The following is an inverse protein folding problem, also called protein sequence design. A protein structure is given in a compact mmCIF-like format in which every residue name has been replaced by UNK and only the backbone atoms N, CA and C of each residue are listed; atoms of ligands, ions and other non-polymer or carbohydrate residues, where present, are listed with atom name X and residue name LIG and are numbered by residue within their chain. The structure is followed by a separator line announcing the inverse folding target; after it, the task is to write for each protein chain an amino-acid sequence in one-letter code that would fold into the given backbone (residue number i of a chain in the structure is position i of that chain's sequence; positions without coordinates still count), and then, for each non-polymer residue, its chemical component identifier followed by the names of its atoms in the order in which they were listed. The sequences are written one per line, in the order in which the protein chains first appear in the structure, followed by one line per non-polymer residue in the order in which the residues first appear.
data_IF_126547248198
#
_entry.id   IF_126547248198
#
_cell.length_a   1.000
_cell.length_b   1.000
_cell.length_c   1.000
_cell.angle_alpha   90.00
_cell.angle_beta   90.00
_cell.angle_gamma   90.00
#
_symmetry.space_group_name_H-M   'P 1'
#
loop_
_entity.id
_entity.type
_entity.pdbx_description
1 polymer ?
#
# COMPACT_ATOMS: atom_id res chain seq x y z
N UNK A 1 -7.35 -25.17 -11.65
CA UNK A 1 -7.77 -26.36 -11.12
C UNK A 1 -7.21 -27.42 -10.79
N UNK A 2 -6.61 -28.32 -11.72
CA UNK A 2 -5.90 -29.48 -11.36
C UNK A 2 -4.93 -29.53 -10.42
N UNK A 3 -4.36 -28.28 -9.73
CA UNK A 3 -3.08 -27.95 -9.18
C UNK A 3 -3.61 -27.81 -7.12
N UNK A 4 -5.33 -27.69 -7.52
CA UNK A 4 -5.77 -27.71 -6.20
C UNK A 4 -5.94 -29.24 -5.47
N UNK A 5 -5.84 -30.07 -6.41
CA UNK A 5 -6.34 -31.47 -6.35
C UNK A 5 -4.82 -32.23 -5.95
N UNK A 6 -3.70 -31.70 -6.60
CA UNK A 6 -2.67 -32.26 -6.15
C UNK A 6 -2.18 -32.68 -4.74
N UNK A 7 -2.33 -31.86 -3.99
CA UNK A 7 -1.96 -31.38 -2.26
C UNK A 7 -2.92 -31.93 -1.73
N UNK A 8 -3.46 -32.89 -1.35
CA UNK A 8 -4.24 -33.36 -0.36
C UNK A 8 -4.31 -33.31 0.91
N UNK A 9 -2.79 -33.31 1.23
CA UNK A 9 -2.30 -33.62 2.76
C UNK A 9 -1.88 -32.23 3.49
N UNK A 10 -1.33 -31.27 2.49
CA UNK A 10 -0.20 -29.90 2.73
C UNK A 10 -1.64 -28.48 2.76
N UNK A 11 -2.48 -28.57 2.02
CA UNK A 11 -4.02 -27.46 1.96
C UNK A 11 -4.15 -27.07 3.01
N UNK A 12 -3.74 -25.98 3.43
CA UNK A 12 -4.62 -24.99 4.24
C UNK A 12 -5.83 -25.06 4.03
N UNK A 13 -6.77 -24.92 5.17
CA UNK A 13 -8.71 -24.63 4.96
C UNK A 13 -8.86 -23.44 4.87
N UNK A 14 -8.38 -22.88 5.25
CA UNK A 14 -8.92 -20.57 4.62
C UNK A 14 -7.94 -20.35 3.54
N UNK A 15 -7.06 -20.95 3.06
CA UNK A 15 -6.55 -20.95 1.88
C UNK A 15 -7.64 -21.68 0.39
N UNK A 16 -7.68 -22.77 1.09
CA UNK A 16 -9.13 -23.18 0.18
C UNK A 16 -10.14 -22.68 0.26
N UNK A 17 -10.63 -22.28 1.38
CA UNK A 17 -12.25 -21.45 0.89
C UNK A 17 -11.96 -19.96 0.79
N UNK A 18 -10.49 -19.35 0.40
CA UNK A 18 -10.15 -18.14 0.06
C UNK A 18 -10.54 -18.26 -1.91
N UNK A 19 -9.72 -19.49 -1.89
CA UNK A 19 -9.90 -19.92 -3.71
C UNK A 19 -11.13 -19.81 -3.88
N UNK A 20 -12.05 -20.46 -3.04
CA UNK A 20 -13.81 -20.83 -3.83
C UNK A 20 -14.74 -19.35 -3.24
N UNK A 21 -14.62 -18.63 -2.56
CA UNK A 21 -14.81 -17.50 -2.39
C UNK A 21 -14.37 -16.89 -3.93
N UNK A 22 -13.08 -17.04 -4.01
CA UNK A 22 -12.78 -15.92 -5.36
C UNK A 22 -13.13 -16.67 -6.44
N UNK A 23 -13.70 -18.14 -6.90
CA UNK A 23 -14.25 -18.62 -7.48
C UNK A 23 -15.46 -18.21 -7.90
N UNK A 24 -16.58 -18.31 -6.93
CA UNK A 24 -17.84 -17.88 -6.53
C UNK A 24 -18.28 -16.14 -6.86
N UNK A 25 -17.29 -15.66 -6.91
CA UNK A 25 -17.09 -13.99 -6.93
C UNK A 25 -17.18 -13.60 -8.65
N UNK A 26 -15.83 -14.62 -8.73
CA UNK A 26 -15.60 -13.91 -10.39
C UNK A 26 -16.11 -14.94 -11.56
N UNK A 27 -16.83 -16.14 -11.30
CA UNK A 27 -17.17 -16.99 -12.72
C UNK A 27 -18.66 -17.21 -11.71
N UNK A 28 -19.57 -16.84 -12.98
CA UNK A 28 -20.76 -17.61 -12.61
C UNK A 28 -21.25 -18.63 -12.19
N UNK A 29 -20.31 -19.82 -11.68
CA UNK A 29 -20.70 -21.44 -11.84
C UNK A 29 -21.39 -21.10 -10.31
N UNK A 30 -22.12 -22.15 -10.27
CA UNK A 30 -23.05 -22.19 -8.97
C UNK A 30 -21.70 -23.28 -8.35
N UNK A 31 -21.16 -22.84 -7.22
CA UNK A 31 -20.62 -23.65 -6.29
C UNK A 31 -21.63 -23.84 -5.06
N UNK A 32 -21.66 -25.34 -4.70
CA UNK A 32 -22.46 -25.79 -4.20
C UNK A 32 -21.37 -26.18 -2.69
N UNK A 33 -21.26 -25.68 -1.43
CA UNK A 33 -20.36 -26.14 -0.68
C UNK A 33 -20.76 -27.02 0.09
N UNK A 34 -20.26 -28.13 0.96
CA UNK A 34 -20.51 -29.19 1.79
C UNK A 34 -19.60 -29.69 2.93
N UNK A 35 -19.60 -28.86 4.03
CA UNK A 35 -18.92 -28.70 5.29
C UNK A 35 -19.34 -29.72 6.09
N UNK A 36 -18.08 -30.32 6.36
CA UNK A 36 -18.71 -31.94 7.71
C UNK A 36 -17.41 -31.99 8.37
N UNK A 37 -17.50 -32.21 9.56
CA UNK A 37 -16.61 -32.95 10.33
C UNK A 37 -16.04 -34.51 10.16
N UNK A 38 -15.00 -34.37 10.37
CA UNK A 38 -14.06 -35.82 10.39
C UNK A 38 -14.30 -36.54 11.76
N UNK A 39 -15.09 -37.91 12.46
CA UNK A 39 -15.17 -38.03 13.62
C UNK A 39 -14.30 -39.15 13.53
N UNK A 40 -13.27 -38.71 14.65
CA UNK A 40 -12.29 -39.39 14.92
C UNK A 40 -11.71 -38.93 16.32
N UNK A 41 -11.10 -40.21 17.23
CA UNK A 41 -10.46 -40.01 18.21
C UNK A 41 -8.55 -39.43 18.16
N UNK A 42 -8.38 -39.99 16.86
CA UNK A 42 -7.02 -39.35 16.48
C UNK A 42 -6.15 -38.29 16.49
N UNK A 43 -5.53 -37.79 17.16
CA UNK A 43 -4.60 -36.66 16.86
C UNK A 43 -4.66 -36.66 15.21
N UNK A 44 -4.95 -35.16 14.84
CA UNK A 44 -4.75 -34.79 13.28
C UNK A 44 -4.00 -33.73 13.23
N UNK A 45 -2.55 -33.67 12.59
CA UNK A 45 -2.02 -32.36 12.81
C UNK A 45 -2.46 -31.65 12.00
N UNK A 46 -3.36 -31.78 10.50
CA UNK A 46 -3.85 -30.84 9.89
C UNK A 46 -5.44 -30.61 10.11
N UNK A 47 -5.40 -29.26 10.00
CA UNK A 47 -6.88 -28.73 10.15
C UNK A 47 -7.65 -29.49 9.20
N UNK A 48 -8.02 -29.69 7.66
CA UNK A 48 -8.41 -30.51 7.03
C UNK A 48 -8.20 -31.87 6.80
N UNK A 49 -9.04 -32.63 6.86
CA UNK A 49 -8.73 -33.72 6.38
C UNK A 49 -9.09 -34.47 4.89
N UNK A 50 -9.97 -34.14 4.39
CA UNK A 50 -10.49 -34.32 3.07
C UNK A 50 -11.29 -33.09 2.58
N UNK A 51 -10.69 -33.59 1.17
CA UNK A 51 -11.47 -32.25 0.20
C UNK A 51 -11.63 -33.08 -1.02
N UNK A 52 -12.86 -33.51 -1.73
CA UNK A 52 -13.66 -33.74 -2.75
C UNK A 52 -14.24 -33.00 -3.63
N UNK A 53 -14.03 -33.03 -4.82
CA UNK A 53 -15.08 -32.27 -5.49
C UNK A 53 -16.07 -33.42 -6.63
N UNK A 54 -17.43 -33.17 -6.46
CA UNK A 54 -18.32 -33.56 -7.72
C UNK A 54 -18.79 -32.55 -8.65
N UNK A 55 -18.53 -33.64 -9.82
CA UNK A 55 -19.35 -32.30 -10.91
C UNK A 55 -20.76 -32.86 -11.36
N UNK A 56 -21.68 -32.00 -11.19
CA UNK A 56 -23.32 -32.02 -11.29
C UNK A 56 -23.08 -31.77 -13.06
N UNK A 57 -22.52 -32.39 -13.58
CA UNK A 57 -23.09 -32.67 -15.36
C UNK A 57 -23.02 -31.57 -16.10
N UNK A 58 -23.28 -30.36 -15.79
CA UNK A 58 -23.42 -29.09 -17.04
C UNK A 58 -23.02 -27.37 -16.09
N UNK A 59 -23.06 -27.40 -15.80
CA UNK A 59 -22.48 -25.98 -15.12
C UNK A 59 -22.08 -26.04 -13.16
N UNK A 60 -22.39 -26.90 -12.33
CA UNK A 60 -22.19 -26.67 -11.08
C UNK A 60 -20.71 -27.84 -10.23
N UNK A 61 -20.28 -27.17 -9.63
CA UNK A 61 -19.66 -28.05 -8.72
C UNK A 61 -19.65 -28.30 -7.70
N UNK A 62 -19.16 -29.19 -7.17
CA UNK A 62 -20.02 -29.86 -5.42
C UNK A 62 -18.61 -29.80 -4.60
N UNK A 63 -18.25 -28.99 -4.05
CA UNK A 63 -17.14 -29.30 -2.95
C UNK A 63 -17.26 -29.62 -1.56
N UNK A 64 -16.97 -30.66 -1.29
CA UNK A 64 -16.81 -31.37 0.15
C UNK A 64 -15.87 -31.34 0.64
N UNK A 65 -15.78 -30.85 2.08
CA UNK A 65 -14.44 -30.66 2.67
C UNK A 65 -14.62 -31.25 4.22
N UNK A 66 -14.05 -32.06 4.09
CA UNK A 66 -14.14 -32.46 5.59
C UNK A 66 -13.03 -32.03 6.83
N UNK A 67 -13.45 -31.16 8.13
CA UNK A 67 -12.79 -31.02 8.97
C UNK A 67 -11.90 -31.50 10.21
N UNK A 68 -10.90 -31.88 10.82
CA UNK A 68 -10.30 -32.41 11.72
C UNK A 68 -10.77 -31.55 13.09
N UNK A 69 -11.19 -30.75 12.99
CA UNK A 69 -11.81 -29.46 13.80
C UNK A 69 -12.62 -28.60 13.51
N UNK A 70 -13.41 -27.91 14.37
CA UNK A 70 -14.24 -27.04 14.48
C UNK A 70 -15.73 -27.79 14.49
N UNK A 71 -15.95 -28.65 14.78
CA UNK A 71 -17.20 -29.54 14.73
C UNK A 71 -17.58 -30.17 15.92
N UNK A 72 -18.84 -30.69 16.30
CA UNK A 72 -19.26 -31.09 17.85
C UNK A 72 -18.82 -32.23 17.93
N UNK A 73 -18.23 -33.43 17.11
CA UNK A 73 -17.77 -34.52 17.17
C UNK A 73 -16.45 -34.62 17.25
N UNK A 74 -15.59 -33.61 17.34
CA UNK A 74 -13.87 -33.34 17.38
C UNK A 74 -13.18 -33.69 19.20
N UNK A 75 -12.28 -34.16 18.53
CA UNK A 75 -11.84 -34.66 19.92
C UNK A 75 -11.54 -33.64 21.12
N UNK A 76 -11.47 -32.39 20.93
CA UNK A 76 -11.56 -31.38 21.50
C UNK A 76 -12.99 -30.29 21.85
N UNK A 77 -14.21 -31.04 21.26
CA UNK A 77 -15.78 -30.83 21.22
C UNK A 77 -15.84 -30.79 22.19
N UNK A 78 -17.20 -29.87 22.64
CA UNK A 78 -18.30 -30.43 23.16
C UNK A 78 -19.07 -31.51 23.87
N UNK A 79 -19.17 -32.48 23.07
CA UNK A 79 -19.80 -33.54 23.10
C UNK A 79 -18.81 -34.35 23.94
N UNK A 80 -19.75 -35.29 25.32
CA UNK A 80 -18.90 -36.31 25.57
C UNK A 80 -18.43 -37.86 24.81
N UNK A 81 -17.16 -38.21 25.21
CA UNK A 81 -16.40 -39.21 24.53
C UNK A 81 -17.74 -40.09 24.08
N UNK A 82 -18.09 -40.39 24.88
CA UNK A 82 -19.26 -41.59 24.88
C UNK A 82 -20.21 -41.64 24.04
N UNK A 83 -20.62 -39.81 23.54
CA UNK A 83 -21.70 -39.57 21.95
C UNK A 83 -20.90 -39.99 21.06
N UNK A 84 -19.35 -39.61 21.21
CA UNK A 84 -18.42 -39.26 19.85
C UNK A 84 -18.24 -41.21 19.26
N UNK A 85 -18.07 -41.71 20.19
CA UNK A 85 -17.88 -43.44 19.74
C UNK A 85 -18.87 -43.94 19.59
N UNK A 86 -20.30 -43.71 19.85
CA UNK A 86 -20.95 -44.28 19.26
C UNK A 86 -21.68 -43.97 18.21
N UNK A 87 -21.53 -42.71 17.79
CA UNK A 87 -21.45 -42.12 16.29
C UNK A 87 -20.23 -42.74 15.86
N UNK A 88 -19.34 -43.01 15.79
CA UNK A 88 -18.11 -43.56 15.33
C UNK A 88 -18.27 -45.10 14.84
N UNK A 89 -18.64 -45.71 16.04
CA UNK A 89 -19.34 -47.02 15.73
C UNK A 89 -20.49 -46.91 14.97
N UNK A 90 -21.41 -46.49 14.50
CA UNK A 90 -22.55 -46.17 13.95
C UNK A 90 -22.15 -46.49 12.33
N UNK A 91 -20.89 -45.42 12.36
CA UNK A 91 -20.15 -44.88 10.82
C UNK A 91 -19.47 -45.86 10.35
N UNK A 92 -19.25 -46.85 11.08
CA UNK A 92 -18.13 -48.25 11.22
C UNK A 92 -19.10 -49.09 10.56
N UNK A 93 -20.54 -48.85 10.95
CA UNK A 93 -21.42 -50.13 10.36
C UNK A 93 -22.46 -49.67 9.16
N UNK A 94 -21.67 -48.62 9.06
CA UNK A 94 -22.52 -47.69 7.58
C UNK A 94 -23.59 -46.84 8.10
N UNK A 95 -23.93 -46.95 8.98
CA UNK A 95 -24.58 -45.70 9.12
C UNK A 95 -24.77 -44.54 9.46
N UNK A 96 -24.69 -43.68 8.79
CA UNK A 96 -24.09 -42.10 8.88
C UNK A 96 -25.22 -41.24 9.28
N UNK A 97 -26.57 -41.84 9.12
CA UNK A 97 -27.46 -40.62 9.69
C UNK A 97 -27.57 -39.95 11.31
N UNK A 98 -26.35 -40.31 12.07
CA UNK A 98 -26.03 -39.71 12.97
C UNK A 98 -24.92 -38.37 12.80
N UNK A 99 -24.23 -38.89 12.13
CA UNK A 99 -22.99 -37.80 11.24
C UNK A 99 -23.89 -36.73 10.73
N UNK A 100 -24.48 -37.66 9.76
CA UNK A 100 -25.52 -36.29 8.86
C UNK A 100 -26.31 -35.68 9.84
N UNK A 101 -26.78 -35.85 10.84
CA UNK A 101 -27.61 -34.86 11.60
C UNK A 101 -26.69 -33.78 12.24
N UNK A 102 -25.50 -34.40 12.91
CA UNK A 102 -24.39 -33.30 13.17
C UNK A 102 -23.67 -32.20 11.98
N UNK A 103 -23.57 -32.46 10.79
CA UNK A 103 -22.94 -32.00 10.04
C UNK A 103 -24.25 -29.95 9.56
N UNK A 104 -25.64 -30.22 10.25
CA UNK A 104 -26.27 -29.31 10.16
C UNK A 104 -25.83 -28.25 10.80
N UNK A 105 -25.38 -28.71 11.88
CA UNK A 105 -24.65 -27.91 12.99
C UNK A 105 -23.37 -27.49 12.77
N UNK A 106 -22.49 -28.43 12.36
CA UNK A 106 -20.77 -28.14 11.93
C UNK A 106 -20.96 -27.62 10.57
N UNK A 107 -21.92 -27.35 9.73
CA UNK A 107 -21.58 -26.16 8.39
C UNK A 107 -21.70 -24.85 8.79
N UNK A 108 -22.70 -24.58 10.23
CA UNK A 108 -22.65 -23.39 10.55
C UNK A 108 -21.43 -23.47 11.37
N UNK A 109 -21.26 -23.68 12.05
CA UNK A 109 -19.94 -23.79 12.88
C UNK A 109 -18.77 -23.69 12.34
N UNK A 110 -18.70 -24.30 11.08
CA UNK A 110 -17.36 -24.07 10.23
C UNK A 110 -17.63 -23.13 9.56
N UNK A 111 -18.50 -22.56 9.33
CA UNK A 111 -18.38 -21.23 8.16
C UNK A 111 -18.75 -19.90 8.73
N UNK A 112 -18.85 -19.93 10.45
CA UNK A 112 -18.78 -19.02 11.60
C UNK A 112 -17.35 -18.66 12.18
N UNK A 113 -16.51 -19.94 12.38
CA UNK A 113 -15.19 -19.77 12.22
C UNK A 113 -14.45 -19.12 11.12
N UNK A 114 -14.75 -19.47 9.76
CA UNK A 114 -13.72 -19.12 8.85
C UNK A 114 -14.87 -17.79 8.72
N UNK A 115 -15.28 -17.06 8.87
CA UNK A 115 -16.19 -15.66 9.07
C UNK A 115 -15.18 -14.64 9.74
N UNK A 116 -15.41 -15.56 10.66
CA UNK A 116 -14.29 -14.81 12.32
C UNK A 116 -13.05 -14.40 11.49
N UNK A 117 -12.21 -15.66 11.04
CA UNK A 117 -10.79 -15.44 10.52
C UNK A 117 -10.89 -14.91 9.88
N UNK A 118 -11.45 -14.97 8.70
CA UNK A 118 -11.50 -13.58 7.80
C UNK A 118 -11.91 -12.37 8.14
N UNK A 119 -12.91 -11.81 8.56
CA UNK A 119 -12.42 -10.33 9.25
C UNK A 119 -11.57 -10.09 10.12
N UNK A 120 -10.74 -11.14 10.65
CA UNK A 120 -9.50 -10.84 11.70
C UNK A 120 -8.02 -10.96 10.83
N UNK A 121 -8.20 -11.67 9.66
CA UNK A 121 -7.05 -11.55 8.73
C UNK A 121 -7.14 -10.98 7.49
N UNK A 122 -6.56 -9.68 7.20
CA UNK A 122 -6.10 -9.04 6.12
C UNK A 122 -5.78 -10.30 5.09
N UNK A 123 -5.23 -10.86 5.04
CA UNK A 123 -4.37 -12.02 4.01
C UNK A 123 -5.47 -12.88 3.15
N UNK A 124 -6.66 -12.93 4.25
CA UNK A 124 -7.73 -13.34 3.47
C UNK A 124 -8.39 -12.96 2.99
N UNK A 125 -8.77 -11.97 2.68
CA UNK A 125 -9.72 -10.62 2.23
C UNK A 125 -9.57 -10.94 0.93
N UNK A 126 -10.86 -11.10 0.10
CA UNK A 126 -11.03 -11.05 -1.52
C UNK A 126 -10.59 -9.62 -2.44
N UNK A 127 -9.93 -9.53 -3.11
CA UNK A 127 -8.99 -8.48 -3.54
C UNK A 127 -10.01 -7.36 -4.16
N UNK A 128 -11.46 -7.64 -4.03
CA UNK A 128 -12.13 -6.23 -4.04
C UNK A 128 -11.95 -5.41 -3.07
N UNK A 129 -11.44 -4.38 -2.67
CA UNK A 129 -11.70 -3.41 -1.63
C UNK A 129 -12.27 -2.53 -1.73
N UNK A 130 -13.53 -2.29 -2.46
CA UNK A 130 -14.49 -1.10 -2.58
C UNK A 130 -15.76 -1.62 -1.51
N UNK A 131 -15.76 -3.29 -1.45
CA UNK A 131 -16.41 -3.18 -0.42
C UNK A 131 -16.79 -3.48 0.99
N UNK A 132 -14.90 -4.18 1.39
CA UNK A 132 -15.07 -4.39 2.42
C UNK A 132 -15.10 -3.25 3.54
N UNK A 133 -15.82 -3.66 4.66
CA UNK A 133 -15.55 -2.84 5.78
C UNK A 133 -14.15 -2.39 6.23
N UNK A 134 -13.31 -3.29 6.62
CA UNK A 134 -11.85 -2.69 6.61
C UNK A 134 -11.24 -2.27 5.87
N UNK A 135 -11.54 -1.86 4.70
CA UNK A 135 -10.85 -0.93 3.84
C UNK A 135 -11.74 0.40 3.82
N UNK A 136 -12.70 0.68 3.92
CA UNK A 136 -13.51 1.15 4.77
C UNK A 136 -12.98 1.96 5.82
N UNK A 137 -12.94 1.53 6.58
CA UNK A 137 -12.17 1.86 7.90
C UNK A 137 -11.24 2.16 8.06
N UNK A 138 -10.00 1.75 7.05
CA UNK A 138 -8.78 2.22 6.76
C UNK A 138 -8.59 3.54 5.99
N UNK A 139 -9.31 3.82 4.91
CA UNK A 139 -10.24 4.99 4.09
C UNK A 139 -10.84 6.35 5.14
N UNK A 140 -11.10 5.40 6.21
CA UNK A 140 -11.83 7.19 7.24
C UNK A 140 -10.89 7.36 8.24
N UNK A 141 -9.89 6.33 8.32
CA UNK A 141 -9.15 6.80 9.34
C UNK A 141 -7.82 7.59 8.66
N UNK A 142 -7.52 7.46 7.25
CA UNK A 142 -6.78 8.25 6.90
C UNK A 142 -6.83 9.09 6.15
N UNK A 143 -8.14 9.36 6.26
CA UNK A 143 -9.14 10.64 5.48
C UNK A 143 -9.70 10.67 4.15
N UNK A 144 -9.17 9.52 3.64
CA UNK A 144 -8.88 9.20 1.64
C UNK A 144 -10.67 8.92 1.83
N UNK A 145 -12.16 8.48 3.18
CA UNK A 145 -13.14 8.36 2.66
C UNK A 145 -13.74 9.48 2.03
N UNK A 146 -14.48 9.11 1.06
CA UNK A 146 -15.28 10.41 0.22
C UNK A 146 -14.50 10.92 -0.72
N UNK A 147 -12.81 10.74 -1.04
CA UNK A 147 -12.47 11.42 -1.63
C UNK A 147 -11.52 10.36 -3.15
N UNK A 148 -12.64 10.27 -3.47
CA UNK A 148 -12.00 8.84 -4.70
C UNK A 148 -10.84 9.38 -5.74
N UNK A 149 -10.77 10.60 -5.71
CA UNK A 149 -9.42 11.46 -6.72
C UNK A 149 -8.21 11.07 -6.35
N UNK A 150 -8.28 11.25 -4.61
CA UNK A 150 -6.82 11.34 -4.12
C UNK A 150 -6.48 9.71 -3.93
N UNK A 151 -7.84 9.06 -3.66
CA UNK A 151 -7.38 7.50 -2.96
C UNK A 151 -6.63 6.68 -5.05
N UNK A 152 -7.33 7.29 -5.91
CA UNK A 152 -6.92 7.00 -7.02
C UNK A 152 -5.70 7.02 -7.42
N UNK A 153 -5.37 8.49 -6.95
CA UNK A 153 -3.63 9.24 -7.35
C UNK A 153 -2.82 8.05 -6.26
N UNK A 154 -3.09 7.57 -5.33
CA UNK A 154 -2.20 6.62 -3.74
C UNK A 154 -2.43 5.54 -4.56
N UNK A 155 -2.99 4.86 -5.14
CA UNK A 155 -2.98 3.53 -6.04
C UNK A 155 -2.31 3.36 -7.03
N UNK A 156 -2.35 4.59 -7.90
CA UNK A 156 -1.46 5.07 -9.27
C UNK A 156 -0.03 4.66 -8.69
N UNK A 157 0.42 5.72 -7.69
CA UNK A 157 1.75 5.67 -7.01
C UNK A 157 2.61 4.68 -6.14
N UNK A 158 1.56 4.18 -5.53
CA UNK A 158 1.97 3.26 -4.17
C UNK A 158 1.03 1.67 -4.32
N UNK A 159 0.42 1.57 -5.72
CA UNK A 159 0.15 0.37 -6.10
C UNK A 159 -0.79 0.26 -4.36
N UNK A 160 -1.62 -0.84 -4.20
CA UNK A 160 -3.00 -1.55 -3.52
C UNK A 160 -2.11 -1.50 -2.00
N UNK A 161 -0.45 -1.68 -2.13
CA UNK A 161 0.22 -1.50 -0.73
C UNK A 161 -0.32 -0.29 -0.12
N UNK A 162 -0.80 0.86 -0.36
CA UNK A 162 -0.44 2.20 0.50
C UNK A 162 -1.94 2.38 1.40
N UNK A 163 -3.06 1.43 1.46
CA UNK A 163 -4.01 0.98 2.16
C UNK A 163 -3.10 0.95 3.63
N UNK A 164 -2.24 -0.14 3.87
CA UNK A 164 -1.45 -0.50 5.02
C UNK A 164 -0.64 0.89 5.95
N UNK A 165 -0.50 1.65 5.04
CA UNK A 165 0.41 2.86 5.06
C UNK A 165 -0.49 4.09 5.58
N UNK A 166 -1.93 3.97 5.50
CA UNK A 166 -3.07 4.40 5.99
C UNK A 166 -2.85 5.39 7.30
N UNK A 167 -2.79 4.76 8.04
CA UNK A 167 -2.58 5.23 9.28
C UNK A 167 -1.34 6.56 9.40
N UNK A 168 -0.36 6.62 8.43
CA UNK A 168 0.75 7.44 8.24
C UNK A 168 -0.08 8.96 7.48
N UNK A 169 -0.58 8.49 7.00
CA UNK A 169 -1.45 9.68 6.30
C UNK A 169 -2.39 10.36 7.27
N UNK A 170 -2.89 9.76 7.73
CA UNK A 170 -3.45 10.79 9.24
C UNK A 170 -2.55 11.24 9.96
N UNK A 171 -1.92 11.51 10.09
CA UNK A 171 -0.60 12.35 10.77
C UNK A 171 -1.00 13.25 10.30
N UNK A 172 -0.89 14.76 10.55
CA UNK A 172 -0.07 15.70 9.81
C UNK A 172 1.11 16.29 10.71
N UNK A 173 1.75 15.61 11.51
CA UNK A 173 3.35 15.67 12.05
C UNK A 173 3.83 14.63 10.92
N UNK A 174 4.79 14.98 10.46
CA UNK A 174 5.62 14.12 9.60
C UNK A 174 6.95 14.82 10.51
N UNK A 175 7.64 13.33 10.56
CA UNK A 175 9.12 13.53 11.49
C UNK A 175 10.23 12.78 9.70
N UNK A 176 11.37 13.11 10.39
CA UNK A 176 12.45 12.90 9.30
C UNK A 176 12.36 11.77 8.60
N UNK A 177 12.26 10.53 9.80
CA UNK A 177 12.56 9.07 9.32
C UNK A 177 11.22 8.72 8.69
N UNK A 178 10.19 9.16 8.45
CA UNK A 178 8.83 8.60 8.71
C UNK A 178 8.87 9.30 6.91
N UNK A 179 9.05 10.24 6.91
CA UNK A 179 9.15 11.18 5.06
C UNK A 179 10.58 9.90 4.35
N UNK A 180 11.74 9.79 5.16
CA UNK A 180 12.54 9.17 4.35
C UNK A 180 11.91 7.90 4.13
N UNK A 181 11.88 6.93 4.75
CA UNK A 181 11.82 5.97 4.93
C UNK A 181 10.31 5.54 3.39
N UNK A 182 8.91 6.25 3.58
CA UNK A 182 7.68 6.45 2.90
C UNK A 182 8.53 6.74 1.58
N UNK A 183 9.62 7.68 1.09
CA UNK A 183 10.42 8.07 -0.24
C UNK A 183 11.19 6.39 -0.61
N UNK A 184 11.76 5.91 0.15
CA UNK A 184 12.23 4.76 0.26
C UNK A 184 11.34 4.25 -1.00
N UNK A 185 10.59 3.68 0.18
CA UNK A 185 9.61 2.47 -0.28
C UNK A 185 8.72 3.23 -2.09
N UNK A 186 8.86 4.22 -1.89
CA UNK A 186 8.07 4.76 -3.06
C UNK A 186 9.09 4.46 -4.60
N UNK A 187 10.61 5.25 -4.03
CA UNK A 187 11.73 5.06 -5.06
C UNK A 187 12.64 3.88 -5.63
N UNK A 188 12.48 3.14 -4.30
CA UNK A 188 13.20 1.99 -3.70
C UNK A 188 14.45 2.04 -4.08
N UNK A 189 14.99 2.96 -3.55
CA UNK A 189 16.13 3.21 -3.04
C UNK A 189 16.74 4.82 -2.06
N UNK A 190 18.01 4.40 -1.59
CA UNK A 190 18.16 5.21 -0.65
C UNK A 190 17.86 6.73 -0.61
N UNK A 191 17.14 7.17 0.44
CA UNK A 191 16.60 8.97 1.05
C UNK A 191 17.02 8.92 2.32
N UNK A 192 17.98 10.16 1.90
CA UNK A 192 18.04 11.33 3.32
C UNK A 192 17.30 12.72 3.11
N UNK A 193 16.81 12.73 4.02
CA UNK A 193 15.97 14.27 4.41
C UNK A 193 16.61 15.06 5.68
N UNK A 194 17.01 16.49 5.21
CA UNK A 194 17.70 17.23 6.23
C UNK A 194 16.54 18.79 6.24
N UNK A 195 16.16 18.55 7.84
CA UNK A 195 14.85 19.73 8.25
C UNK A 195 16.14 20.73 8.67
N UNK A 196 15.13 21.98 8.31
CA UNK A 196 15.63 23.29 8.44
C UNK A 196 16.50 24.23 7.86
N UNK A 197 16.38 23.64 6.20
CA UNK A 197 16.99 23.76 4.56
C UNK A 197 17.32 25.55 4.91
N UNK A 198 15.77 25.91 5.17
CA UNK A 198 15.18 27.07 4.86
C UNK A 198 15.05 28.08 3.87
N UNK A 199 14.26 28.72 3.42
CA UNK A 199 13.63 29.43 1.83
C UNK A 199 13.46 30.89 2.37
N UNK A 200 14.08 31.57 1.00
CA UNK A 200 13.15 32.90 0.83
C UNK A 200 11.92 33.05 0.91
N UNK A 201 10.99 33.46 1.30
CA UNK A 201 9.36 34.04 1.90
C UNK A 201 8.99 34.89 1.14
N UNK A 202 8.52 35.44 0.15
CA UNK A 202 7.95 36.78 -0.25
C UNK A 202 7.10 37.58 0.78
N UNK A 203 7.65 38.60 1.15
CA UNK A 203 6.76 39.87 2.13
C UNK A 203 5.96 40.27 1.39
N UNK A 204 4.43 40.36 1.94
CA UNK A 204 3.37 40.54 1.11
C UNK A 204 3.04 42.09 1.25
N UNK A 205 2.79 42.70 -0.50
CA UNK A 205 3.04 44.06 -0.28
C UNK A 205 2.22 45.44 0.83
N UNK A 206 2.02 44.83 1.68
CA UNK A 206 1.16 45.15 2.30
C UNK A 206 2.56 45.90 3.41
N UNK A 207 2.72 44.70 4.11
CA UNK A 207 4.05 44.97 4.86
C UNK A 207 5.42 45.35 4.40
N UNK A 208 5.73 45.66 3.07
CA UNK A 208 7.01 46.08 2.75
C UNK A 208 7.24 47.75 2.28
N UNK A 209 8.25 47.90 3.14
CA UNK A 209 8.73 49.38 3.49
C UNK A 209 8.79 50.19 2.23
N UNK A 210 7.68 51.18 1.64
CA UNK A 210 7.40 51.97 0.98
C UNK A 210 7.63 53.69 1.84
N UNK A 211 9.13 54.36 0.47
CA UNK A 211 8.97 55.44 0.93
C UNK A 211 7.73 56.82 0.33
N UNK A 212 6.82 56.24 1.91
CA UNK A 212 5.96 57.41 1.48
C UNK A 212 5.87 58.24 2.87
N UNK A 213 5.13 59.08 3.49
CA UNK A 213 5.67 60.32 4.59
C UNK A 213 4.85 59.14 5.85
N UNK A 214 3.88 58.28 5.75
CA UNK A 214 2.98 57.49 6.74
C UNK A 214 3.40 56.78 7.00
N UNK A 215 5.16 56.53 7.11
CA UNK A 215 5.59 55.10 7.47
C UNK A 215 6.03 55.11 8.91
N UNK A 216 5.72 54.64 9.75
CA UNK A 216 6.01 54.41 11.43
C UNK A 216 6.88 53.43 11.20
N UNK A 217 7.80 53.27 12.03
CA UNK A 217 9.33 52.47 12.32
C UNK A 217 8.97 51.42 12.94
N UNK A 218 8.07 50.87 14.46
CA UNK A 218 7.48 51.01 15.22
C UNK A 218 6.23 49.82 14.53
N UNK A 219 5.30 49.79 13.58
CA UNK A 219 4.23 49.62 13.25
C UNK A 219 4.84 48.38 11.91
N UNK A 220 4.74 47.09 11.87
CA UNK A 220 4.79 45.85 11.01
C UNK A 220 5.93 46.29 9.59
N UNK A 221 6.66 47.06 9.57
CA UNK A 221 7.40 47.48 8.72
C UNK A 221 8.19 46.45 8.43
N UNK A 222 8.96 45.81 7.14
CA UNK A 222 10.04 44.84 6.62
C UNK A 222 10.57 45.60 5.48
N UNK A 223 12.32 45.89 5.64
CA UNK A 223 12.93 46.15 4.68
C UNK A 223 13.09 45.11 3.33
N UNK A 224 12.43 45.41 2.34
CA UNK A 224 13.29 44.31 1.18
C UNK A 224 11.84 43.65 0.74
N UNK A 225 11.69 42.57 -0.08
CA UNK A 225 10.75 42.23 -0.72
C UNK A 225 10.11 40.59 -0.34
N UNK A 226 11.23 40.06 0.36
CA UNK A 226 11.66 38.36 0.95
C UNK A 226 12.09 38.79 2.56
N UNK A 227 12.02 37.63 3.21
CA UNK A 227 12.87 37.51 4.38
C UNK A 227 13.37 35.80 4.34
N UNK A 228 14.37 35.83 4.74
CA UNK A 228 14.83 34.26 5.42
C UNK A 228 14.01 33.57 6.05
N UNK A 229 13.38 32.54 6.29
CA UNK A 229 12.88 31.59 7.18
C UNK A 229 13.84 30.24 7.16
N UNK A 230 14.29 29.61 8.54
CA UNK A 230 15.02 28.44 8.48
C UNK A 230 13.50 27.01 8.18
N UNK A 231 12.62 27.38 8.74
CA UNK A 231 12.14 26.39 9.24
C UNK A 231 10.72 26.60 8.13
N UNK A 232 10.91 27.48 6.60
CA UNK A 232 10.53 27.25 5.42
C UNK A 232 10.63 26.04 4.57
N UNK A 233 11.93 25.29 4.67
CA UNK A 233 11.98 24.30 3.23
C UNK A 233 12.81 23.26 4.13
N UNK A 234 12.77 21.87 3.39
CA UNK A 234 13.69 21.15 3.59
C UNK A 234 14.19 20.42 2.91
N UNK A 235 15.50 19.68 2.47
CA UNK A 235 16.26 18.98 1.77
C UNK A 235 16.03 18.00 1.98
N UNK A 236 15.85 16.90 0.90
CA UNK A 236 15.90 15.77 0.04
C UNK A 236 16.97 15.04 -0.76
N UNK A 237 17.73 14.27 -0.38
CA UNK A 237 18.85 13.64 -0.88
C UNK A 237 18.32 12.42 -1.42
N UNK A 238 18.25 12.23 -2.36
CA UNK A 238 17.61 10.59 -3.25
C UNK A 238 18.97 10.25 -4.08
N UNK A 239 19.15 9.28 -3.55
CA UNK A 239 20.92 8.32 -4.06
C UNK A 239 20.30 7.47 -5.49
N UNK A 240 20.57 7.79 -6.94
CA UNK A 240 20.17 7.40 -8.06
C UNK A 240 20.82 5.98 -8.49
N UNK A 241 20.15 4.96 -8.94
CA UNK A 241 21.01 3.81 -8.92
C UNK A 241 21.93 3.86 -10.30
N UNK A 242 20.93 4.61 -11.16
CA UNK A 242 21.28 4.56 -12.59
C UNK A 242 21.11 5.71 -13.20
N UNK A 243 21.87 6.48 -14.11
CA UNK A 243 21.45 7.67 -15.21
C UNK A 243 20.14 7.84 -15.84
N UNK A 244 19.61 6.56 -15.93
CA UNK A 244 18.15 6.56 -16.82
C UNK A 244 16.96 6.79 -15.43
N UNK A 245 17.30 6.20 -14.45
CA UNK A 245 16.64 6.61 -13.14
C UNK A 245 16.74 7.96 -12.39
N UNK A 246 18.02 8.61 -12.65
CA UNK A 246 18.08 10.07 -12.70
C UNK A 246 17.50 10.97 -13.35
N UNK A 247 17.74 11.08 -14.69
CA UNK A 247 16.97 11.42 -15.51
C UNK A 247 15.46 11.44 -15.65
N UNK A 248 15.04 10.15 -15.21
CA UNK A 248 13.89 10.17 -14.68
C UNK A 248 12.38 11.14 -13.84
N UNK A 249 13.85 11.52 -12.93
CA UNK A 249 13.36 12.43 -11.79
C UNK A 249 13.26 13.81 -12.60
N UNK A 250 14.35 14.08 -12.81
CA UNK A 250 14.51 15.46 -13.54
C UNK A 250 13.19 16.23 -13.78
N UNK A 251 13.26 17.49 -13.77
CA UNK A 251 11.84 18.19 -14.43
C UNK A 251 11.66 18.39 -16.19
N UNK A 252 10.33 17.34 -16.20
CA UNK A 252 10.14 17.29 -17.52
C UNK A 252 10.27 15.47 -17.99
N UNK A 253 10.68 14.68 -16.79
CA UNK A 253 11.15 13.22 -16.68
C UNK A 253 9.68 12.52 -16.57
N UNK A 254 10.04 11.26 -16.97
CA UNK A 254 8.74 10.25 -16.85
C UNK A 254 7.67 10.08 -15.64
N UNK A 255 8.72 10.18 -14.77
CA UNK A 255 8.72 9.69 -13.02
C UNK A 255 8.47 11.16 -12.32
N UNK A 256 8.73 12.77 -12.71
CA UNK A 256 8.52 13.51 -12.29
C UNK A 256 7.30 14.08 -11.38
N UNK A 257 6.32 13.99 -12.42
CA UNK A 257 4.94 14.34 -11.86
C UNK A 257 4.64 13.32 -11.03
N UNK A 258 4.54 11.85 -10.98
CA UNK A 258 4.72 10.97 -9.75
C UNK A 258 5.27 11.17 -8.74
N UNK A 259 6.56 11.25 -8.66
CA UNK A 259 7.56 11.94 -7.70
C UNK A 259 7.17 13.28 -6.61
N UNK A 260 6.46 14.23 -7.43
CA UNK A 260 6.02 15.28 -7.38
C UNK A 260 5.20 15.33 -6.29
N UNK A 261 3.96 14.64 -6.98
CA UNK A 261 2.56 14.11 -6.49
C UNK A 261 2.79 13.06 -4.67
N UNK A 262 3.96 12.20 -5.30
CA UNK A 262 4.21 11.52 -3.92
C UNK A 262 4.53 12.41 -2.64
N UNK A 263 5.35 13.06 -3.17
CA UNK A 263 6.11 14.35 -1.98
C UNK A 263 4.94 15.15 -1.83
N UNK A 264 3.95 15.96 -2.74
CA UNK A 264 2.98 16.60 -2.09
C UNK A 264 2.06 16.09 -0.95
N UNK A 265 1.69 14.83 -1.28
CA UNK A 265 0.85 13.64 -0.74
C UNK A 265 1.01 13.68 0.56
N UNK A 266 2.91 13.00 0.97
CA UNK A 266 3.59 12.45 2.15
C UNK A 266 3.55 14.13 2.86
N UNK A 267 3.94 15.10 2.34
CA UNK A 267 4.89 16.40 2.78
C UNK A 267 3.42 17.42 3.42
N UNK A 268 1.96 17.25 3.08
CA UNK A 268 0.99 17.78 3.23
C UNK A 268 1.17 19.42 2.75
N UNK A 269 1.99 19.56 1.77
CA UNK A 269 2.49 20.96 0.91
C UNK A 269 3.00 22.23 2.40
N UNK A 270 3.03 21.76 3.39
CA UNK A 270 3.44 22.53 4.57
C UNK A 270 4.85 23.64 4.42
N UNK A 271 5.66 23.22 3.27
CA UNK A 271 7.14 23.24 3.61
C UNK A 271 7.73 23.73 2.33
N UNK A 272 9.03 24.25 1.73
CA UNK A 272 9.10 23.75 0.54
C UNK A 272 10.36 22.77 0.36
N UNK A 273 10.63 22.20 -0.40
CA UNK A 273 11.35 21.07 -0.50
C UNK A 273 12.65 21.29 -1.98
N UNK A 274 13.51 20.98 -1.00
CA UNK A 274 14.74 21.44 -1.98
C UNK A 274 15.25 19.56 -2.41
N UNK A 275 15.27 19.53 -3.61
CA UNK A 275 15.45 17.51 -4.07
C UNK A 275 17.12 17.76 -5.01
N UNK A 276 17.57 16.93 -4.19
CA UNK A 276 19.04 16.84 -4.94
C UNK A 276 18.99 15.84 -5.18
N UNK A 277 19.10 15.44 -6.57
CA UNK A 277 19.91 13.92 -6.96
C UNK A 277 21.12 13.34 -7.01
N UNK A 278 21.62 12.46 -6.51
CA UNK A 278 23.13 12.04 -6.02
C UNK A 278 23.25 10.92 -7.24
N UNK A 279 24.15 11.08 -8.11
CA UNK A 279 24.56 9.72 -8.74
C UNK A 279 25.82 9.37 -8.64
N UNK A 280 26.42 8.40 -8.73
CA UNK A 280 27.37 7.85 -8.29
C UNK A 280 28.52 7.98 -9.55
N UNK A 281 29.91 8.65 -9.50
CA UNK A 281 30.24 9.37 -10.26
C UNK A 281 31.01 8.36 -11.23
N UNK A 282 31.32 7.18 -11.20
CA UNK A 282 31.37 6.11 -12.28
C UNK A 282 29.87 6.57 -13.42
N UNK A 283 29.06 6.50 -12.90
CA UNK A 283 28.07 6.30 -13.81
C UNK A 283 27.25 7.99 -14.20
N UNK A 284 28.00 9.33 -14.30
CA UNK A 284 28.08 10.34 -14.77
C UNK A 284 28.06 10.04 -16.00
N UNK A 285 27.00 10.82 -17.10
CA UNK A 285 27.10 10.65 -18.56
C UNK A 285 27.82 12.26 -19.22
N UNK A 286 28.98 11.81 -20.11
CA UNK A 286 29.17 13.16 -20.67
C UNK A 286 28.39 13.72 -21.24
N UNK A 287 28.46 15.30 -21.09
CA UNK A 287 27.84 16.30 -22.01
C UNK A 287 27.56 15.69 -23.85
N UNK A 288 26.46 16.07 -23.80
CA UNK A 288 26.38 15.50 -25.35
C UNK A 288 25.39 16.75 -25.60
N UNK A 289 26.00 17.59 -26.94
CA UNK A 289 25.27 19.00 -27.22
C UNK A 289 24.13 18.30 -28.30
N UNK A 290 23.42 18.94 -27.75
CA UNK A 290 21.69 18.23 -28.27
C UNK A 290 21.19 17.32 -27.46
N UNK A 291 21.29 16.85 -26.45
CA UNK A 291 20.63 16.00 -25.51
C UNK A 291 20.81 16.37 -23.99
N UNK A 292 22.01 16.81 -23.71
CA UNK A 292 22.19 17.27 -21.98
C UNK A 292 21.62 18.31 -21.92
N UNK A 293 20.89 18.50 -20.92
CA UNK A 293 20.20 20.25 -20.05
C UNK A 293 20.86 21.03 -19.24
N UNK A 294 21.60 21.82 -19.71
CA UNK A 294 22.25 22.83 -18.98
C UNK A 294 21.80 23.14 -17.55
N UNK A 295 22.60 22.92 -16.29
CA UNK A 295 21.84 22.63 -14.90
C UNK A 295 21.60 21.69 -14.72
N UNK A 296 21.14 20.76 -15.27
CA UNK A 296 20.82 19.33 -14.65
C UNK A 296 21.73 18.55 -15.26
N UNK A 297 22.01 18.13 -16.22
CA UNK A 297 22.62 16.59 -16.80
C UNK A 297 24.10 16.94 -17.75
N UNK A 298 24.19 18.49 -17.88
CA UNK A 298 25.47 18.42 -18.57
C UNK A 298 26.90 18.68 -17.52
N UNK A 299 27.33 17.57 -17.43
CA UNK A 299 28.86 17.57 -17.25
C UNK A 299 29.78 17.73 -17.73
N UNK A 300 30.92 18.52 -17.68
CA UNK A 300 32.32 18.90 -18.70
C UNK A 300 33.10 17.35 -17.64
N UNK A 301 33.19 16.33 -18.17
CA UNK A 301 34.43 15.54 -17.65
C UNK A 301 35.71 15.57 -18.30
N UNK A 302 36.78 15.57 -17.35
CA UNK A 302 38.00 15.58 -17.49
C UNK A 302 38.28 14.06 -17.51
N UNK A 303 39.07 13.25 -18.45
CA UNK A 303 39.47 11.86 -17.92
C UNK A 303 40.26 11.63 -16.68
N UNK A 304 40.45 12.31 -15.45
CA UNK A 304 41.31 12.10 -14.70
C UNK A 304 40.46 12.57 -13.28
N UNK A 305 39.26 13.38 -13.05
CA UNK A 305 38.77 13.67 -12.17
C UNK A 305 37.62 12.51 -11.45
N UNK A 306 38.38 11.94 -10.24
CA UNK A 306 38.02 11.27 -9.20
C UNK A 306 37.56 12.68 -7.98
N UNK A 307 36.43 13.84 -8.83
CA UNK A 307 36.00 14.84 -7.97
C UNK A 307 34.48 15.00 -7.16
N UNK A 308 34.32 15.38 -6.07
CA UNK A 308 32.74 16.14 -5.94
C UNK A 308 32.48 16.68 -6.93
N UNK A 309 31.38 15.82 -7.77
CA UNK A 309 30.64 16.40 -8.58
C UNK A 309 29.36 17.03 -8.02
N UNK A 310 29.21 18.17 -8.73
CA UNK A 310 28.10 19.38 -8.06
C UNK A 310 26.71 18.59 -8.59
N UNK A 311 26.03 18.05 -7.78
CA UNK A 311 25.05 17.11 -8.55
C UNK A 311 23.63 18.76 -8.91
N UNK A 312 22.49 18.65 -9.50
CA UNK A 312 22.03 19.23 -9.84
C UNK A 312 20.97 19.34 -8.82
N UNK A 313 20.62 20.48 -8.03
CA UNK A 313 19.21 20.33 -7.29
C UNK A 313 17.96 21.36 -7.65
N UNK A 314 17.12 21.39 -6.90
CA UNK A 314 15.54 21.78 -7.78
C UNK A 314 15.20 22.29 -6.82
N UNK A 315 14.09 23.22 -6.56
CA UNK A 315 13.01 23.29 -5.48
C UNK A 315 11.87 23.53 -5.98
N UNK A 316 11.41 23.27 -5.07
CA UNK A 316 9.83 22.87 -5.05
C UNK A 316 9.02 23.70 -4.02
N UNK A 317 8.21 24.82 -4.36
CA UNK A 317 7.57 25.88 -3.76
C UNK A 317 6.63 25.18 -3.40
N UNK A 318 5.93 25.65 -2.05
CA UNK A 318 4.40 25.11 -1.50
C UNK A 318 3.04 25.44 -2.24
N UNK A 319 3.53 26.39 -3.61
CA UNK A 319 2.31 26.51 -4.45
C UNK A 319 2.37 25.68 -5.74
N UNK A 320 3.72 25.26 -5.81
CA UNK A 320 4.13 24.27 -6.88
C UNK A 320 3.47 22.75 -6.44
N UNK A 321 4.08 22.26 -5.16
CA UNK A 321 3.38 21.27 -4.05
C UNK A 321 1.71 21.05 -4.39
N UNK A 322 1.36 22.20 -3.65
CA UNK A 322 -0.34 22.43 -3.86
C UNK A 322 -0.96 22.16 -5.18
N UNK A 323 -0.29 23.12 -6.52
CA UNK A 323 -1.02 22.76 -7.85
C UNK A 323 -0.92 21.39 -8.23
N UNK A 324 0.04 20.60 -7.53
CA UNK A 324 0.33 19.19 -8.25
C UNK A 324 -0.86 18.21 -8.05
N UNK A 325 -1.59 18.51 -6.93
CA UNK A 325 -2.89 17.93 -6.03
C UNK A 325 -4.34 18.30 -6.77
N UNK A 326 -4.07 19.56 -7.13
CA UNK A 326 -5.26 19.93 -8.08
C UNK A 326 -5.27 19.69 -9.44
N UNK A 327 -4.25 18.67 -10.08
CA UNK A 327 -4.55 18.08 -11.32
C UNK A 327 -4.99 18.88 -12.22
N UNK A 328 -4.71 19.57 -13.35
CA UNK A 328 -5.03 19.91 -14.48
C UNK A 328 -3.73 20.36 -15.46
N UNK A 329 -3.13 19.21 -16.06
CA UNK A 329 -1.89 19.63 -16.89
C UNK A 329 -1.75 21.24 -17.24
N UNK A 330 -1.12 21.71 -16.86
CA UNK A 330 -0.40 23.17 -17.41
C UNK A 330 0.46 23.49 -16.71
N UNK A 331 2.28 22.45 -16.94
CA UNK A 331 3.44 22.54 -16.73
C UNK A 331 4.08 23.71 -17.88
N UNK A 332 3.54 24.73 -17.19
CA UNK A 332 4.07 25.87 -17.40
C UNK A 332 5.52 25.97 -16.46
N UNK A 333 6.16 25.42 -16.57
CA UNK A 333 7.28 25.68 -15.87
C UNK A 333 8.22 26.89 -16.09
N UNK A 334 8.07 28.14 -15.24
CA UNK A 334 8.85 29.40 -15.94
C UNK A 334 9.96 29.45 -14.98
N UNK A 335 11.04 29.62 -15.74
CA UNK A 335 12.43 29.46 -15.76
C UNK A 335 12.60 30.82 -15.06
#
# INVERSE_FOLDING_TARGET
MNRLLGTQEDSDFYQVMRVLDSIQQFDDQVVELKLGGHVTFGFQSNLMHKLSVESDGATGFTYEIELNDYHLASPKSVLPDTFVDSIQASALEGNSASKAFLDIFNRELISSAYEIRKDLDPSLFNLTPSDDSYFLSLDSLSGLYGRPELRSSLVDLFGDSFEFQSNSFSYRRIGKNYLSDSLEDFLGTTVDVKPFAGAWLPIPDEFQLRLTSDVKLDENVSLGSSHWCDDAAIEIFVDCPSEEFFRSLLPGGNRYVSFVRALTIISDCNFGIYVQLNLNAEKVPNCVLGESRLGFDAWLLEETQTGDYNFPSYFLSMEELSGAIKGRGDTDVGY
#
